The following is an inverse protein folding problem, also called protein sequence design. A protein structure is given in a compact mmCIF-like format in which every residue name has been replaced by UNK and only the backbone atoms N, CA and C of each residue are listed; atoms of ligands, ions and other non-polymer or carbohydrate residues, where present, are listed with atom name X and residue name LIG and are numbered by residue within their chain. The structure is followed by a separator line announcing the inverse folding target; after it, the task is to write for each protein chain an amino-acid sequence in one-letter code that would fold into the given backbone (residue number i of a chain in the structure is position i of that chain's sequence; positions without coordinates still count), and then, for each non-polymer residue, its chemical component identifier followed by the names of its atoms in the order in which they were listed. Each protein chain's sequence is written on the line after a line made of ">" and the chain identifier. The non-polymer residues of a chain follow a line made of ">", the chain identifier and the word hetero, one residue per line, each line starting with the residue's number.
data_IF_909276724627
#
_entry.id   IF_909276724627
#
_cell.length_a   1.000
_cell.length_b   1.000
_cell.length_c   1.000
_cell.angle_alpha   90.00
_cell.angle_beta   90.00
_cell.angle_gamma   90.00
#
_symmetry.space_group_name_H-M   'P 1'
#
loop_
_entity.id
_entity.type
_entity.pdbx_description
1 polymer ?
#
# COMPACT_ATOMS: atom_id res chain seq x y z
N UNK A 1 34.54 35.99 7.73
CA UNK A 1 33.37 35.58 7.38
C UNK A 1 32.38 36.29 8.05
N UNK A 2 31.67 36.69 6.88
CA UNK A 2 30.89 38.09 7.46
C UNK A 2 29.10 37.65 8.47
N UNK A 3 29.48 38.48 9.72
CA UNK A 3 28.09 37.35 10.22
C UNK A 3 26.76 37.47 9.85
N UNK A 4 26.23 38.51 8.81
CA UNK A 4 25.52 38.14 8.03
C UNK A 4 25.07 37.26 7.16
N UNK A 5 25.99 36.31 6.27
CA UNK A 5 26.33 35.38 5.47
C UNK A 5 25.80 33.76 6.88
N UNK A 6 26.44 34.08 7.60
CA UNK A 6 26.36 32.84 8.62
C UNK A 6 24.74 32.86 9.24
N UNK A 7 24.44 34.59 10.00
CA UNK A 7 23.20 34.06 10.18
C UNK A 7 21.77 33.78 8.47
N UNK A 8 22.14 34.23 7.68
CA UNK A 8 21.68 33.34 6.27
C UNK A 8 21.91 31.81 5.96
N UNK A 9 22.87 31.35 6.71
CA UNK A 9 22.81 30.02 6.48
C UNK A 9 22.03 29.13 7.66
N UNK A 10 21.98 29.95 8.56
CA UNK A 10 21.43 29.28 10.01
C UNK A 10 19.62 29.64 9.96
N UNK A 11 19.41 30.58 9.01
CA UNK A 11 17.96 30.80 9.03
C UNK A 11 17.59 29.59 8.05
N UNK A 12 18.49 29.59 6.68
CA UNK A 12 17.87 28.76 5.63
C UNK A 12 18.00 27.19 6.11
N UNK A 13 18.88 26.41 7.22
CA UNK A 13 19.19 25.27 7.72
C UNK A 13 17.65 25.28 8.39
N UNK A 14 17.38 25.95 9.67
CA UNK A 14 16.34 26.47 10.37
C UNK A 14 14.98 25.69 9.57
N UNK A 15 14.89 26.16 8.71
CA UNK A 15 13.97 26.54 7.87
C UNK A 15 13.38 25.16 6.78
N UNK A 16 14.81 24.62 6.53
CA UNK A 16 14.71 23.02 5.95
C UNK A 16 14.62 21.67 7.03
N UNK A 17 15.02 22.30 7.89
CA UNK A 17 15.01 21.53 9.54
C UNK A 17 13.35 21.11 9.86
N UNK A 18 12.43 22.78 9.71
CA UNK A 18 11.31 22.72 9.98
C UNK A 18 10.19 22.07 9.06
N UNK A 19 10.50 21.98 7.40
CA UNK A 19 9.60 21.55 6.54
C UNK A 19 9.92 20.07 6.66
N UNK A 20 10.70 19.37 7.10
CA UNK A 20 11.24 17.96 6.98
C UNK A 20 10.54 17.35 8.56
N UNK A 21 10.38 18.31 9.30
CA UNK A 21 9.89 18.07 10.85
C UNK A 21 8.14 18.42 10.37
N UNK A 22 7.48 18.80 9.47
CA UNK A 22 6.36 19.32 9.33
C UNK A 22 5.71 18.01 8.23
N UNK A 23 6.90 17.49 6.94
CA UNK A 23 6.07 16.04 6.60
C UNK A 23 6.43 14.78 6.85
N UNK A 24 6.83 14.69 8.23
CA UNK A 24 7.37 13.88 9.40
C UNK A 24 5.69 13.46 10.41
N UNK A 25 5.60 15.10 10.45
CA UNK A 25 4.07 15.13 11.37
C UNK A 25 3.17 15.31 10.62
N UNK A 26 2.67 15.27 8.91
CA UNK A 26 1.55 15.23 8.34
C UNK A 26 1.65 13.56 8.15
N UNK A 27 2.83 12.85 8.22
CA UNK A 27 2.73 11.21 7.62
C UNK A 27 2.13 10.49 9.21
N UNK A 28 2.37 11.46 10.28
CA UNK A 28 1.80 10.60 12.10
C UNK A 28 0.24 10.92 11.80
N UNK A 29 -0.14 12.20 11.14
CA UNK A 29 -1.84 12.48 11.78
C UNK A 29 -2.95 11.31 10.98
N UNK A 30 -2.37 10.67 9.69
CA UNK A 30 -3.37 10.15 8.92
C UNK A 30 -3.09 8.50 9.22
N UNK A 31 -2.15 8.46 10.17
CA UNK A 31 -2.10 6.29 10.32
C UNK A 31 -3.28 6.68 11.52
N UNK A 32 -3.29 7.04 12.76
CA UNK A 32 -4.33 7.50 13.92
C UNK A 32 -5.33 7.40 13.48
N UNK A 33 -6.30 8.20 12.77
CA UNK A 33 -7.75 8.12 12.20
C UNK A 33 -8.22 6.80 11.51
N UNK A 34 -7.68 5.45 11.96
CA UNK A 34 -8.43 4.43 11.40
C UNK A 34 -9.73 3.83 12.39
N UNK A 35 -10.43 4.39 12.41
CA UNK A 35 -12.09 4.06 13.47
C UNK A 35 -12.52 2.59 12.69
N UNK A 36 -12.28 1.79 13.30
CA UNK A 36 -12.66 0.38 12.92
C UNK A 36 -13.95 0.32 13.49
N UNK A 37 -14.51 1.05 12.23
CA UNK A 37 -15.98 0.49 12.09
C UNK A 37 -15.87 -0.96 11.39
N UNK A 38 -16.23 -2.35 12.44
CA UNK A 38 -16.68 -3.35 11.90
C UNK A 38 -18.11 -3.30 11.28
N UNK A 39 -18.46 -2.69 9.92
CA UNK A 39 -19.71 -3.06 9.16
C UNK A 39 -19.27 -3.93 8.21
N UNK A 40 -20.49 -4.99 7.87
CA UNK A 40 -20.14 -5.52 6.88
C UNK A 40 -21.60 -4.68 5.77
N UNK A 41 -20.18 -4.39 4.99
CA UNK A 41 -20.60 -3.11 3.99
C UNK A 41 -21.67 -4.06 2.66
N UNK A 42 -23.22 -3.93 3.43
CA UNK A 42 -24.32 -4.43 2.25
C UNK A 42 -23.99 -2.71 2.00
N UNK A 43 -24.44 -3.07 0.14
CA UNK A 43 -24.05 -2.25 -0.89
C UNK A 43 -25.03 -0.98 -0.46
N UNK A 44 -25.11 -0.05 -0.85
CA UNK A 44 -25.87 1.29 -0.73
C UNK A 44 -27.01 1.03 -2.18
N UNK A 45 -28.38 1.22 -1.78
CA UNK A 45 -29.32 1.01 -2.58
C UNK A 45 -30.04 1.94 -2.09
N UNK A 46 -29.30 3.65 -3.21
CA UNK A 46 -30.35 4.97 -2.99
C UNK A 46 -31.61 4.72 -3.51
N UNK A 47 -32.60 5.23 -3.78
CA UNK A 47 -33.94 4.95 -3.46
C UNK A 47 -35.12 5.63 -4.68
N UNK A 48 -35.57 4.24 -5.79
CA UNK A 48 -36.33 4.83 -6.54
C UNK A 48 -37.66 4.02 -6.03
N UNK A 49 -38.62 5.07 -5.63
CA UNK A 49 -39.99 4.59 -5.48
C UNK A 49 -41.00 4.51 -6.90
N UNK A 50 -41.83 3.09 -6.06
CA UNK A 50 -43.31 2.88 -6.69
C UNK A 50 -42.72 3.83 -8.37
N UNK A 51 -43.33 2.58 -9.26
CA UNK A 51 -44.55 2.38 -9.97
C UNK A 51 -44.26 1.18 -10.95
N UNK A 52 -45.05 0.42 -11.33
CA UNK A 52 -45.76 -0.77 -12.08
C UNK A 52 -45.45 -0.20 -13.52
N UNK A 53 -44.57 -1.07 -14.64
CA UNK A 53 -45.68 -1.60 -15.67
C UNK A 53 -45.71 -0.10 -16.85
N UNK A 54 -44.79 -0.61 -18.22
CA UNK A 54 -45.41 -1.18 -19.15
C UNK A 54 -44.64 -1.04 -20.59
N UNK A 55 -44.84 -1.80 -21.53
CA UNK A 55 -44.05 -2.22 -22.64
C UNK A 55 -43.84 -0.92 -23.94
N UNK A 56 -42.57 -0.92 -24.21
CA UNK A 56 -42.84 -0.56 -25.74
C UNK A 56 -41.64 -0.55 -26.40
N UNK A 57 -41.50 -1.07 -27.56
CA UNK A 57 -40.83 -1.04 -28.89
C UNK A 57 -39.93 -0.14 -29.55
N UNK A 58 -38.56 -0.96 -29.82
CA UNK A 58 -38.00 -0.74 -31.14
C UNK A 58 -37.35 0.87 -31.76
N UNK A 59 -36.03 1.35 -31.36
CA UNK A 59 -35.48 1.12 -33.36
C UNK A 59 -34.11 1.64 -33.13
N UNK A 60 -33.22 0.94 -33.85
CA UNK A 60 -31.65 1.35 -34.14
C UNK A 60 -31.25 2.99 -33.63
N UNK A 61 -30.21 3.11 -33.12
CA UNK A 61 -28.87 3.70 -33.99
C UNK A 61 -27.82 3.59 -33.07
N UNK A 62 -26.61 2.47 -33.64
CA UNK A 62 -25.18 3.02 -34.00
C UNK A 62 -24.81 3.62 -33.02
N UNK A 63 -23.89 3.22 -32.07
CA UNK A 63 -22.89 3.88 -31.44
C UNK A 63 -22.55 2.44 -30.64
N UNK A 64 -21.14 1.80 -31.34
CA UNK A 64 -20.12 0.89 -30.96
C UNK A 64 -18.91 2.04 -30.79
N UNK A 65 -18.95 2.06 -29.64
CA UNK A 65 -17.55 3.30 -28.78
C UNK A 65 -17.12 2.39 -27.87
N UNK A 66 -15.75 1.35 -28.21
CA UNK A 66 -15.52 0.64 -27.07
C UNK A 66 -14.65 1.78 -25.50
N UNK A 67 -15.63 1.27 -24.89
CA UNK A 67 -14.71 1.99 -23.12
C UNK A 67 -15.17 0.94 -22.11
N UNK A 68 -14.87 -0.62 -22.46
CA UNK A 68 -15.17 -1.37 -21.35
C UNK A 68 -13.77 -1.69 -21.04
N UNK A 69 -12.82 -1.27 -21.65
CA UNK A 69 -11.16 -1.61 -21.39
C UNK A 69 -10.88 -0.51 -20.69
N UNK A 70 -10.86 0.46 -20.62
CA UNK A 70 -9.99 1.48 -19.91
C UNK A 70 -10.50 1.64 -18.17
N UNK A 71 -11.12 1.34 -18.06
CA UNK A 71 -11.84 1.62 -16.50
C UNK A 71 -11.26 0.56 -15.80
N UNK A 72 -11.48 -1.06 -16.19
CA UNK A 72 -10.85 -2.21 -15.65
C UNK A 72 -8.91 -2.30 -15.55
N UNK A 73 -8.42 -1.47 -16.47
CA UNK A 73 -6.97 -1.55 -16.30
C UNK A 73 -7.06 -0.08 -15.22
N UNK A 74 -7.11 0.74 -14.92
CA UNK A 74 -7.46 2.17 -14.04
C UNK A 74 -7.48 1.47 -12.50
N UNK A 75 -8.88 0.70 -12.76
CA UNK A 75 -9.44 -0.11 -11.52
C UNK A 75 -7.93 -1.09 -10.64
N UNK A 76 -7.67 -2.06 -11.57
CA UNK A 76 -6.22 -2.74 -11.30
C UNK A 76 -5.43 -1.90 -11.13
N UNK A 77 -5.11 -1.00 -11.68
CA UNK A 77 -3.49 -0.35 -11.21
C UNK A 77 -3.74 0.54 -9.88
N UNK A 78 -4.43 0.49 -9.62
CA UNK A 78 -5.14 1.33 -7.95
C UNK A 78 -4.89 0.36 -7.24
N UNK A 79 -5.75 -0.82 -7.24
CA UNK A 79 -5.71 -1.79 -6.18
C UNK A 79 -4.09 -2.53 -6.04
N UNK A 80 -3.96 -2.71 -7.57
CA UNK A 80 -2.28 -3.29 -7.36
C UNK A 80 -1.54 -1.96 -6.25
N UNK A 81 -1.83 -0.82 -6.45
CA UNK A 81 -0.84 0.08 -5.99
C UNK A 81 -1.62 0.15 -3.96
N UNK A 82 -2.52 -0.09 -3.82
CA UNK A 82 -2.88 -0.60 -2.48
C UNK A 82 -2.90 -1.41 -2.07
N UNK A 83 -2.13 -2.47 -2.66
CA UNK A 83 -1.58 -3.95 -1.79
C UNK A 83 0.32 -3.66 -1.81
N UNK A 84 0.43 -3.02 -2.90
CA UNK A 84 1.91 -2.16 -2.49
C UNK A 84 1.95 -1.46 -1.21
N UNK A 85 1.11 -0.58 -1.29
CA UNK A 85 0.75 0.28 0.27
C UNK A 85 0.85 -0.41 1.52
N UNK A 86 -0.14 -1.53 1.45
CA UNK A 86 -0.30 -2.73 2.55
C UNK A 86 0.72 -2.66 2.93
N UNK A 87 1.08 -3.93 2.08
CA UNK A 87 2.79 -4.41 2.15
C UNK A 87 3.50 -3.82 3.03
N UNK A 88 4.10 -2.53 2.47
CA UNK A 88 4.68 -1.74 3.35
C UNK A 88 4.36 -1.52 5.15
N UNK A 89 2.75 -0.86 4.82
CA UNK A 89 2.38 -0.62 6.24
C UNK A 89 3.05 -2.16 6.83
N UNK A 90 2.07 -2.78 6.75
CA UNK A 90 2.51 -4.55 7.54
C UNK A 90 4.17 -5.28 7.78
N UNK A 91 4.70 -4.76 6.29
CA UNK A 91 6.16 -5.21 6.95
C UNK A 91 6.85 -3.89 7.65
N UNK A 92 6.09 -2.44 7.96
CA UNK A 92 6.85 -2.13 8.84
C UNK A 92 6.46 -2.36 9.79
N UNK A 93 5.12 -2.53 10.76
CA UNK A 93 4.65 -2.74 11.47
C UNK A 93 5.50 -4.53 12.17
N UNK A 94 5.68 -5.31 11.62
CA UNK A 94 6.60 -6.28 11.89
C UNK A 94 7.80 -5.93 12.67
N UNK A 95 8.45 -5.23 11.41
CA UNK A 95 9.70 -4.38 12.07
C UNK A 95 9.72 -3.93 13.64
N UNK A 96 8.73 -2.48 13.58
CA UNK A 96 8.20 -2.41 14.83
C UNK A 96 8.35 -3.22 15.72
N UNK A 97 6.57 -4.28 16.01
CA UNK A 97 7.33 -5.83 16.84
C UNK A 97 8.50 -5.92 17.01
N UNK A 98 9.36 -6.43 15.82
CA UNK A 98 10.64 -6.82 16.15
C UNK A 98 11.20 -6.22 16.93
N UNK A 99 11.69 -4.94 16.57
CA UNK A 99 12.27 -3.91 17.11
C UNK A 99 12.18 -4.03 18.86
N UNK A 100 10.68 -4.35 19.52
CA UNK A 100 9.90 -4.51 21.04
C UNK A 100 10.36 -5.65 21.49
N UNK A 101 11.11 -6.45 20.37
CA UNK A 101 11.48 -7.41 20.87
C UNK A 101 9.95 -8.70 20.93
N UNK A 102 9.10 -8.08 20.27
CA UNK A 102 7.93 -9.01 19.85
C UNK A 102 8.07 -9.89 18.22
N UNK A 103 7.92 -11.26 18.64
CA UNK A 103 8.03 -11.75 17.80
C UNK A 103 6.71 -11.84 16.95
N UNK A 104 6.93 -11.89 15.27
CA UNK A 104 5.80 -11.63 14.43
C UNK A 104 5.07 -13.17 14.40
N UNK A 105 3.93 -13.21 14.24
CA UNK A 105 3.00 -14.34 14.05
C UNK A 105 3.72 -15.16 12.72
N UNK A 106 4.09 -16.27 12.41
CA UNK A 106 4.71 -17.04 11.51
C UNK A 106 3.91 -17.00 10.25
N UNK A 107 2.32 -17.37 10.24
CA UNK A 107 1.56 -17.37 9.29
C UNK A 107 1.93 -16.02 8.37
N UNK A 108 1.60 -14.78 9.39
CA UNK A 108 1.29 -13.44 8.99
C UNK A 108 2.66 -12.82 8.33
N UNK A 109 3.85 -13.66 8.49
CA UNK A 109 4.86 -13.59 7.80
C UNK A 109 5.04 -14.04 6.53
N UNK A 110 4.56 -15.49 6.35
CA UNK A 110 4.54 -16.20 5.33
C UNK A 110 3.22 -15.64 4.30
N UNK A 111 2.31 -14.92 4.76
CA UNK A 111 1.63 -14.44 3.99
C UNK A 111 1.83 -13.00 3.20
N UNK A 112 2.95 -12.57 3.73
CA UNK A 112 3.58 -11.10 3.20
C UNK A 112 4.14 -11.52 2.51
N UNK A 113 5.48 -12.58 2.57
CA UNK A 113 6.09 -12.99 1.78
C UNK A 113 5.56 -13.11 0.34
N UNK A 114 3.81 -14.10 0.38
CA UNK A 114 3.41 -14.23 -0.87
C UNK A 114 2.83 -13.34 -1.79
N UNK A 115 2.36 -12.24 -0.87
CA UNK A 115 1.70 -11.27 -1.08
C UNK A 115 2.89 -9.93 -1.71
N UNK A 116 4.18 -10.45 -1.68
CA UNK A 116 5.36 -9.51 -1.63
C UNK A 116 5.74 -9.96 -3.10
N UNK A 117 6.02 -11.65 -3.39
CA UNK A 117 5.73 -12.56 -4.81
C UNK A 117 4.73 -12.23 -5.63
N UNK A 118 3.93 -11.94 -5.70
CA UNK A 118 2.74 -11.59 -6.16
C UNK A 118 3.06 -10.03 -7.05
N UNK A 119 3.45 -9.32 -6.28
CA UNK A 119 3.49 -7.81 -6.66
C UNK A 119 4.88 -7.47 -7.26
N UNK A 120 6.10 -8.03 -6.95
CA UNK A 120 7.35 -8.65 -7.86
C UNK A 120 6.86 -8.99 -9.16
N UNK A 121 6.07 -10.49 -9.31
CA UNK A 121 5.30 -10.33 -10.67
C UNK A 121 4.89 -9.23 -11.34
N UNK A 122 3.89 -8.81 -10.69
CA UNK A 122 2.68 -7.68 -11.10
C UNK A 122 3.85 -6.08 -11.48
N UNK A 123 5.09 -6.42 -11.04
CA UNK A 123 6.32 -5.03 -11.44
C UNK A 123 5.89 -3.72 -10.81
N UNK A 124 5.29 -3.88 -9.32
CA UNK A 124 5.01 -2.83 -8.27
C UNK A 124 6.19 -3.33 -7.65
N UNK A 125 7.00 -4.15 -6.92
CA UNK A 125 7.65 -3.89 -6.04
C UNK A 125 9.00 -4.61 -7.23
N UNK A 126 10.38 -4.07 -6.76
CA UNK A 126 11.29 -4.52 -7.50
C UNK A 126 12.08 -5.93 -7.08
N UNK A 127 12.10 -6.40 -7.86
CA UNK A 127 13.40 -7.97 -7.22
C UNK A 127 14.25 -7.95 -6.15
N UNK A 128 15.07 -6.77 -6.22
CA UNK A 128 16.06 -6.57 -5.79
C UNK A 128 15.29 -5.94 -4.07
N UNK A 129 14.51 -5.26 -4.01
CA UNK A 129 13.96 -4.61 -2.64
C UNK A 129 13.64 -5.78 -2.57
N UNK A 130 12.55 -6.73 -2.75
CA UNK A 130 11.77 -8.17 -1.83
C UNK A 130 12.97 -8.88 -1.83
N UNK A 131 14.03 -8.92 -2.11
CA UNK A 131 15.33 -9.96 -1.89
C UNK A 131 16.16 -9.14 -0.40
N UNK A 132 15.77 -7.96 -0.67
CA UNK A 132 16.78 -7.10 0.61
C UNK A 132 15.62 -7.29 2.44
N UNK A 133 14.47 -7.56 1.89
CA UNK A 133 13.89 -7.40 2.74
C UNK A 133 13.27 -8.72 3.00
N UNK A 134 13.58 -9.74 2.45
CA UNK A 134 13.37 -11.25 2.95
C UNK A 134 15.29 -11.87 3.42
N UNK A 135 16.19 -11.06 3.20
CA UNK A 135 17.34 -11.27 3.85
C UNK A 135 17.80 -10.53 5.44
N UNK A 136 16.98 -9.66 5.36
CA UNK A 136 16.70 -9.15 6.84
C UNK A 136 15.96 -9.83 7.48
N UNK A 137 14.71 -10.46 6.87
CA UNK A 137 13.50 -11.56 7.49
C UNK A 137 14.54 -12.61 7.94
N UNK A 138 15.32 -12.97 7.58
CA UNK A 138 16.34 -14.33 7.80
C UNK A 138 16.86 -13.91 9.15
N UNK A 139 17.60 -12.90 9.18
CA UNK A 139 18.52 -12.25 10.39
C UNK A 139 17.72 -12.25 11.46
N UNK A 140 16.63 -11.38 11.33
CA UNK A 140 16.13 -10.96 12.51
C UNK A 140 14.55 -12.58 12.79
N UNK A 141 14.46 -13.35 12.13
CA UNK A 141 13.79 -14.50 12.19
C UNK A 141 14.30 -15.74 12.20
N UNK A 142 15.30 -15.95 12.42
CA UNK A 142 16.24 -17.68 12.55
C UNK A 142 15.12 -18.60 12.35
N UNK A 143 13.97 -18.65 12.97
CA UNK A 143 12.69 -19.75 13.05
C UNK A 143 12.05 -19.94 12.03
N UNK A 144 12.05 -19.15 10.88
CA UNK A 144 11.75 -19.21 9.45
C UNK A 144 12.93 -19.04 8.88
N UNK A 145 14.03 -19.93 8.94
CA UNK A 145 14.96 -19.26 8.01
C UNK A 145 14.74 -20.53 6.37
N UNK A 146 14.41 -21.57 6.73
CA UNK A 146 13.83 -22.46 5.48
C UNK A 146 13.02 -22.02 4.53
N UNK A 147 12.16 -21.49 4.88
CA UNK A 147 10.91 -20.87 4.29
C UNK A 147 10.91 -19.35 4.07
N UNK A 148 11.64 -18.68 4.61
CA UNK A 148 12.83 -17.80 4.05
C UNK A 148 13.66 -17.75 2.51
N UNK A 149 14.48 -18.54 2.66
CA UNK A 149 15.47 -18.71 1.73
C UNK A 149 14.83 -19.99 0.88
N UNK A 150 13.49 -20.24 0.83
CA UNK A 150 12.47 -21.01 -0.47
C UNK A 150 12.13 -19.63 -1.16
N UNK A 151 11.82 -19.12 -0.45
CA UNK A 151 11.51 -17.72 -0.40
C UNK A 151 12.09 -16.66 -1.77
N UNK A 152 12.57 -16.61 -0.85
CA UNK A 152 14.26 -15.85 -1.65
C UNK A 152 14.62 -16.81 -3.14
N UNK A 153 14.98 -18.03 -2.98
CA UNK A 153 14.98 -18.79 -4.31
C UNK A 153 13.98 -18.33 -5.27
N UNK A 154 12.58 -18.64 -4.92
CA UNK A 154 11.69 -18.55 -5.90
C UNK A 154 11.42 -16.92 -6.48
N UNK A 155 12.54 -15.61 -6.02
CA UNK A 155 12.69 -14.46 -6.79
C UNK A 155 13.92 -14.61 -7.42
N UNK A 156 14.43 -15.93 -7.59
CA UNK A 156 15.54 -15.96 -8.24
C UNK A 156 15.42 -16.06 -9.88
#
# INVERSE_FOLDING_TARGET
>A
MNNKTIQLYVLIALLLFGALLCIGYQIRKEIYQTHFNNQPYSAPVQPAEKSANDASVSSTANSQTRKTGQNNASAKQSELLRQQQQLYLDFSTMINALSEGQRPDLQQVSLLITQQQKLVEAQQVSKAEAKAQIDFLIKVLPEMEHELHRALRALD
#
